data_IF_860871002239
#
_entry.id   IF_860871002239
#
_cell.length_a   1.000
_cell.length_b   1.000
_cell.length_c   1.000
_cell.angle_alpha   90.00
_cell.angle_beta   90.00
_cell.angle_gamma   90.00
#
_symmetry.space_group_name_H-M   'P 1'
#
loop_
_entity.id
_entity.type
_entity.pdbx_description
1 polymer ?
#
# COMPACT_ATOMS: atom_id res chain seq x y z
N UNK A 1 6.66 -30.14 23.67
CA UNK A 1 5.70 -32.03 23.76
C UNK A 1 6.42 -32.29 23.08
N UNK A 2 6.16 -32.16 21.69
CA UNK A 2 6.31 -32.83 20.61
C UNK A 2 7.62 -33.86 20.59
N UNK A 3 8.84 -32.87 21.00
CA UNK A 3 10.37 -33.50 20.60
C UNK A 3 10.47 -34.31 22.30
N UNK A 4 9.78 -34.54 22.75
CA UNK A 4 9.92 -35.19 24.20
C UNK A 4 9.64 -36.80 23.74
N UNK A 5 8.46 -37.34 22.90
CA UNK A 5 8.29 -38.41 22.50
C UNK A 5 9.28 -38.76 21.43
N UNK A 6 9.73 -38.22 20.52
CA UNK A 6 11.00 -38.40 20.32
C UNK A 6 12.48 -39.08 20.89
N UNK A 7 12.71 -38.08 21.83
CA UNK A 7 13.34 -38.50 22.88
C UNK A 7 13.53 -39.69 23.44
N UNK A 8 11.99 -39.99 23.48
CA UNK A 8 11.61 -40.76 24.65
C UNK A 8 11.73 -42.90 23.82
N UNK A 9 11.54 -42.16 22.52
CA UNK A 9 11.86 -43.23 21.23
C UNK A 9 13.16 -43.26 20.97
N UNK A 10 14.13 -42.32 20.76
CA UNK A 10 15.54 -42.50 20.12
C UNK A 10 16.59 -43.85 21.29
N UNK A 11 16.23 -44.12 22.27
CA UNK A 11 17.17 -45.41 22.59
C UNK A 11 16.64 -47.04 21.95
N UNK A 12 15.11 -46.62 21.64
CA UNK A 12 14.79 -47.99 20.94
C UNK A 12 15.31 -47.66 19.62
N UNK A 13 15.50 -46.86 18.95
CA UNK A 13 15.84 -46.32 17.14
C UNK A 13 17.36 -46.69 17.55
N UNK A 14 18.01 -46.35 17.96
CA UNK A 14 19.45 -46.95 18.60
C UNK A 14 19.70 -48.80 18.65
N UNK A 15 18.58 -48.95 19.35
CA UNK A 15 18.93 -50.63 19.69
C UNK A 15 18.49 -51.05 17.99
N UNK A 16 17.38 -50.88 17.51
CA UNK A 16 17.36 -51.01 15.93
C UNK A 16 18.18 -50.95 15.40
N UNK A 17 19.18 -49.70 15.12
CA UNK A 17 19.89 -49.51 14.47
C UNK A 17 21.00 -50.63 14.52
N UNK A 18 21.52 -51.09 16.10
CA UNK A 18 22.50 -51.80 16.04
C UNK A 18 22.19 -53.27 16.00
N UNK A 19 20.94 -54.14 16.33
CA UNK A 19 20.45 -55.05 16.20
C UNK A 19 20.49 -55.30 14.12
N UNK A 20 20.37 -54.12 13.35
CA UNK A 20 20.20 -54.34 11.97
C UNK A 20 21.83 -54.17 11.11
N UNK A 21 22.83 -53.46 11.72
CA UNK A 21 23.57 -54.03 11.82
C UNK A 21 24.56 -55.45 11.82
N UNK A 22 24.41 -55.54 13.04
CA UNK A 22 24.24 -57.21 12.99
C UNK A 22 23.55 -58.01 12.37
N UNK A 23 23.02 -57.56 11.25
CA UNK A 23 22.59 -58.79 10.26
C UNK A 23 21.17 -59.44 11.12
N UNK A 24 20.57 -58.95 12.19
CA UNK A 24 19.25 -59.67 12.80
C UNK A 24 17.83 -58.49 11.42
N UNK A 25 17.08 -59.71 11.73
CA UNK A 25 15.43 -58.98 11.02
C UNK A 25 14.54 -57.97 12.07
N UNK A 26 14.15 -56.89 10.93
CA UNK A 26 13.29 -56.30 11.72
C UNK A 26 12.13 -57.01 12.97
N UNK A 27 11.46 -56.30 13.89
CA UNK A 27 10.39 -56.94 14.48
C UNK A 27 9.56 -56.23 13.86
N UNK A 28 8.10 -56.18 13.83
CA UNK A 28 6.98 -55.57 13.41
C UNK A 28 7.27 -54.23 14.62
N UNK A 29 7.53 -54.15 15.49
CA UNK A 29 7.72 -53.44 17.07
C UNK A 29 8.68 -51.97 16.37
N UNK A 30 9.94 -52.57 15.52
CA UNK A 30 11.11 -52.09 15.30
C UNK A 30 10.50 -51.26 14.25
N UNK A 31 9.83 -52.21 13.15
CA UNK A 31 8.79 -51.10 11.62
C UNK A 31 8.31 -49.93 12.20
N UNK A 32 7.11 -50.38 13.54
CA UNK A 32 6.19 -49.35 13.74
C UNK A 32 7.32 -48.09 14.40
N UNK A 33 8.21 -48.49 15.40
CA UNK A 33 9.02 -47.21 15.94
C UNK A 33 9.75 -46.32 14.73
N UNK A 34 10.05 -46.76 13.87
CA UNK A 34 10.94 -46.14 12.66
C UNK A 34 9.84 -45.95 11.60
N UNK A 35 8.52 -46.35 11.72
CA UNK A 35 7.88 -45.69 11.13
C UNK A 35 6.81 -44.28 11.65
N UNK A 36 7.05 -44.27 13.19
CA UNK A 36 6.46 -42.98 14.06
C UNK A 36 7.79 -42.18 14.11
N UNK A 37 9.02 -42.85 14.02
CA UNK A 37 10.00 -41.39 14.22
C UNK A 37 9.97 -40.51 12.67
N UNK A 38 9.82 -41.47 11.35
CA UNK A 38 9.67 -40.70 9.65
C UNK A 38 8.41 -39.73 9.95
N UNK A 39 7.12 -40.54 10.40
CA UNK A 39 6.05 -39.10 10.37
C UNK A 39 6.44 -37.83 11.18
N UNK A 40 6.81 -38.72 12.50
CA UNK A 40 7.58 -37.23 13.44
C UNK A 40 8.23 -36.38 12.76
N UNK A 41 9.74 -36.57 11.50
CA UNK A 41 10.66 -35.97 10.91
C UNK A 41 9.69 -35.32 9.68
N UNK A 42 8.43 -35.95 9.10
CA UNK A 42 8.10 -35.43 8.18
C UNK A 42 6.62 -34.28 8.54
N UNK A 43 6.42 -34.53 10.07
CA UNK A 43 5.36 -33.13 10.62
C UNK A 43 6.39 -32.03 11.24
N UNK A 44 7.33 -32.39 11.79
CA UNK A 44 8.24 -31.38 12.12
C UNK A 44 9.22 -30.65 10.83
N UNK A 45 9.18 -31.25 10.15
CA UNK A 45 9.72 -30.49 8.23
C UNK A 45 8.30 -29.57 7.89
N UNK A 46 7.21 -30.16 7.69
CA UNK A 46 6.05 -29.44 7.47
C UNK A 46 5.65 -28.47 8.57
N UNK A 47 5.82 -28.47 9.93
CA UNK A 47 5.46 -27.40 10.75
C UNK A 47 6.74 -26.02 10.59
N UNK A 48 8.27 -26.25 10.02
CA UNK A 48 9.00 -25.49 9.57
C UNK A 48 8.49 -24.73 8.54
N UNK A 49 7.98 -25.40 7.39
CA UNK A 49 7.42 -24.75 6.07
C UNK A 49 6.03 -23.80 6.32
N UNK A 50 5.13 -24.20 7.05
CA UNK A 50 4.13 -23.22 7.54
C UNK A 50 4.50 -21.82 8.62
N UNK A 51 5.80 -22.28 9.21
CA UNK A 51 6.65 -20.85 10.06
C UNK A 51 6.83 -20.19 8.57
N UNK A 52 7.95 -20.97 7.92
CA UNK A 52 8.52 -19.65 6.88
C UNK A 52 7.01 -19.36 5.68
N UNK A 53 5.95 -20.02 5.43
CA UNK A 53 4.66 -19.40 5.30
C UNK A 53 4.39 -17.94 5.79
N UNK A 54 4.00 -18.68 7.01
CA UNK A 54 3.28 -17.34 7.91
C UNK A 54 4.45 -16.11 7.83
N UNK A 55 5.51 -16.61 8.23
CA UNK A 55 6.66 -15.18 8.05
C UNK A 55 6.46 -14.70 6.21
N UNK A 56 6.36 -15.32 5.94
CA UNK A 56 5.81 -14.52 3.82
C UNK A 56 5.17 -14.16 4.15
N UNK A 57 3.63 -14.07 4.90
CA UNK A 57 2.55 -13.52 4.25
C UNK A 57 2.71 -12.56 5.30
N UNK A 58 3.30 -12.15 6.38
CA UNK A 58 3.71 -10.90 7.61
C UNK A 58 3.75 -9.87 6.70
N UNK A 59 5.55 -10.46 5.80
CA UNK A 59 5.97 -9.98 5.28
C UNK A 59 5.51 -9.32 3.89
N UNK A 60 4.19 -9.93 3.66
CA UNK A 60 3.59 -9.52 2.03
C UNK A 60 2.45 -8.59 2.43
N UNK A 61 1.48 -8.62 3.77
CA UNK A 61 1.17 -7.72 4.08
C UNK A 61 1.81 -6.69 4.49
N UNK A 62 2.71 -6.71 5.52
CA UNK A 62 3.23 -5.29 5.52
C UNK A 62 3.65 -4.59 4.13
N UNK A 63 4.09 -5.04 3.01
CA UNK A 63 4.34 -4.58 1.92
C UNK A 63 2.96 -3.88 1.35
N UNK A 64 2.21 -4.68 0.92
CA UNK A 64 0.73 -4.34 1.04
C UNK A 64 0.97 -2.14 1.94
N UNK A 65 0.47 -2.60 3.06
CA UNK A 65 0.14 -1.57 4.03
C UNK A 65 1.11 -0.34 3.10
N UNK A 66 2.18 -0.26 2.95
CA UNK A 66 3.44 0.30 2.86
C UNK A 66 3.27 1.07 1.13
N UNK A 67 2.78 0.14 0.30
CA UNK A 67 2.32 0.25 -1.02
C UNK A 67 0.72 1.55 -0.70
N UNK A 68 0.34 0.46 0.05
CA UNK A 68 -1.41 1.64 0.70
C UNK A 68 -0.87 3.04 0.95
N UNK A 69 -0.28 3.34 2.03
CA UNK A 69 0.45 4.65 2.65
C UNK A 69 0.85 5.69 1.43
N UNK A 70 1.61 4.72 1.03
CA UNK A 70 2.38 5.74 -0.51
C UNK A 70 1.51 6.06 -1.47
N UNK A 71 0.39 5.56 -1.38
CA UNK A 71 -0.69 6.07 -2.60
C UNK A 71 -1.56 6.95 -2.24
N UNK A 72 -2.01 6.45 -0.82
CA UNK A 72 -2.70 7.67 0.10
C UNK A 72 -2.24 9.12 -0.45
N UNK A 73 -0.62 8.44 0.42
CA UNK A 73 0.00 10.07 0.16
C UNK A 73 0.55 10.94 -0.90
N UNK A 74 -0.11 9.84 -2.42
CA UNK A 74 0.00 10.66 -3.79
C UNK A 74 -0.89 11.43 -3.88
N UNK A 75 -2.15 10.70 -3.30
CA UNK A 75 -3.75 11.05 -3.86
C UNK A 75 -3.73 12.47 -3.16
N UNK A 76 -3.44 12.72 -2.11
CA UNK A 76 -3.44 13.57 -1.45
C UNK A 76 -3.04 15.01 -1.35
N UNK A 77 -1.11 14.83 -2.40
CA UNK A 77 -0.92 15.81 -2.87
C UNK A 77 -1.19 16.19 -4.07
N UNK A 78 -1.92 14.88 -4.72
CA UNK A 78 -3.06 15.34 -6.03
C UNK A 78 -3.97 16.30 -5.74
N UNK A 79 -4.56 16.13 -4.85
CA UNK A 79 -5.93 16.55 -4.59
C UNK A 79 -5.60 18.33 -3.78
N UNK A 80 -4.58 18.43 -3.31
CA UNK A 80 -4.22 19.70 -2.20
C UNK A 80 -3.36 20.70 -3.76
N UNK A 81 -2.72 19.93 -5.02
CA UNK A 81 -2.16 20.73 -6.16
C UNK A 81 -3.20 20.79 -6.82
N UNK A 82 -4.00 20.10 -6.69
CA UNK A 82 -5.59 20.51 -7.73
C UNK A 82 -6.72 21.25 -7.08
N UNK A 83 -6.49 21.89 -5.55
CA UNK A 83 -7.18 22.59 -4.83
C UNK A 83 -6.59 23.88 -5.21
N UNK A 84 -5.24 23.93 -5.29
CA UNK A 84 -4.54 25.62 -5.42
C UNK A 84 -5.20 25.55 -6.83
N UNK A 85 -4.73 24.98 -7.46
CA UNK A 85 -5.07 25.34 -9.16
C UNK A 85 -6.45 25.85 -9.58
N UNK A 86 -7.22 25.37 -8.59
CA UNK A 86 -8.64 25.91 -8.64
C UNK A 86 -9.15 27.16 -8.04
N UNK A 87 -7.92 27.55 -6.79
CA UNK A 87 -8.06 28.81 -6.81
C UNK A 87 -7.54 29.50 -7.45
N UNK A 88 -6.15 29.66 -8.09
CA UNK A 88 -5.87 30.10 -9.37
C UNK A 88 -7.06 30.62 -10.50
N UNK A 89 -7.29 29.34 -10.59
CA UNK A 89 -8.10 29.69 -11.56
C UNK A 89 -9.47 30.41 -11.23
N UNK A 90 -10.06 30.44 -10.24
CA UNK A 90 -11.04 31.64 -9.37
C UNK A 90 -10.44 32.72 -9.43
N UNK A 91 -9.40 33.17 -9.40
CA UNK A 91 -8.24 34.24 -8.95
C UNK A 91 -8.10 35.04 -10.33
N UNK A 92 -8.08 34.07 -11.40
CA UNK A 92 -7.61 34.60 -12.57
C UNK A 92 -9.06 34.74 -13.26
N UNK A 93 -10.24 34.63 -13.44
CA UNK A 93 -11.48 34.47 -13.62
C UNK A 93 -12.09 35.89 -12.53
N UNK A 94 -12.21 36.15 -11.33
CA UNK A 94 -12.15 37.49 -11.04
C UNK A 94 -11.55 38.63 -11.66
N UNK A 95 -10.20 38.49 -11.77
CA UNK A 95 -9.62 39.32 -12.44
C UNK A 95 -9.77 39.88 -13.80
N UNK A 96 -10.22 38.71 -14.82
CA UNK A 96 -10.60 38.57 -15.95
C UNK A 96 -11.94 39.95 -15.99
N UNK A 97 -12.62 39.03 -15.02
CA UNK A 97 -14.24 40.02 -14.92
C UNK A 97 -13.95 41.73 -14.55
N UNK A 98 -13.02 42.05 -13.66
CA UNK A 98 -12.42 43.32 -13.23
C UNK A 98 -11.83 43.79 -14.24
N UNK A 99 -11.40 43.43 -14.97
CA UNK A 99 -10.65 43.78 -16.03
C UNK A 99 -11.79 43.97 -17.20
N UNK A 100 -12.79 43.14 -17.13
CA UNK A 100 -13.56 43.42 -18.67
C UNK A 100 -14.47 44.73 -17.79
N UNK A 101 -14.70 44.63 -17.04
CA UNK A 101 -15.81 45.56 -15.94
C UNK A 101 -15.56 47.75 -16.35
N UNK A 102 -14.00 47.24 -15.87
CA UNK A 102 -13.40 48.78 -15.76
C UNK A 102 -12.82 48.99 -16.94
N UNK A 103 -12.46 48.09 -18.42
CA UNK A 103 -13.04 48.64 -19.61
C UNK A 103 -13.98 49.28 -19.91
N UNK A 104 -14.77 48.39 -19.73
CA UNK A 104 -16.31 48.95 -19.92
C UNK A 104 -16.67 50.29 -19.39
N UNK A 105 -16.28 50.67 -18.22
CA UNK A 105 -16.62 52.27 -17.70
C UNK A 105 -15.68 52.99 -18.04
N UNK A 106 -14.97 53.38 -18.44
CA UNK A 106 -13.83 53.67 -19.27
C UNK A 106 -14.19 54.04 -20.19
N UNK A 107 -14.67 52.95 -21.50
CA UNK A 107 -15.26 53.37 -22.37
C UNK A 107 -16.79 54.41 -22.26
N UNK A 108 -18.06 54.44 -21.23
CA UNK A 108 -18.50 55.01 -20.93
C UNK A 108 -18.48 56.10 -20.88
N UNK A 109 -17.18 56.63 -19.36
CA UNK A 109 -16.87 58.15 -19.35
C UNK A 109 -16.20 58.77 -20.39
N UNK A 110 -15.41 58.40 -21.28
CA UNK A 110 -15.06 58.61 -22.87
C UNK A 110 -16.35 59.13 -23.58
N UNK A 111 -17.32 58.55 -23.70
CA UNK A 111 -18.60 58.22 -24.67
C UNK A 111 -19.38 60.08 -23.76
N UNK A 112 -19.26 59.59 -22.56
CA UNK A 112 -20.02 61.05 -21.80
C UNK A 112 -19.36 61.85 -21.62
N UNK A 113 -17.89 62.08 -21.57
CA UNK A 113 -17.07 63.24 -21.73
C UNK A 113 -17.31 63.94 -22.77
N UNK A 114 -16.95 63.08 -24.46
CA UNK A 114 -17.64 63.56 -25.78
C UNK A 114 -18.58 64.26 -26.38
N UNK A 115 -19.97 63.71 -25.31
CA UNK A 115 -21.45 64.48 -25.22
C UNK A 115 -21.41 65.06 -24.60
N UNK A 116 -20.61 65.49 -23.70
CA UNK A 116 -20.61 66.83 -23.03
C UNK A 116 -19.87 68.24 -23.67
N UNK A 117 -18.48 67.94 -23.96
CA UNK A 117 -17.97 68.50 -25.17
C UNK A 117 -18.73 69.26 -26.13
N UNK A 118 -19.50 68.26 -26.69
CA UNK A 118 -20.24 68.32 -28.21
C UNK A 118 -21.60 69.16 -27.50
N UNK A 119 -22.21 69.10 -26.40
CA UNK A 119 -23.37 69.88 -26.11
C UNK A 119 -22.62 71.20 -25.89
N UNK A 120 -21.86 71.33 -25.12
CA UNK A 120 -21.26 72.91 -25.08
C UNK A 120 -20.68 73.34 -26.18
N UNK A 121 -20.56 73.15 -27.12
CA UNK A 121 -20.43 73.73 -28.24
C UNK A 121 -21.79 73.73 -29.00
N UNK A 122 -22.47 73.03 -29.20
CA UNK A 122 -24.43 73.97 -29.67
C UNK A 122 -24.68 74.92 -28.75
N UNK A 123 -24.21 74.45 -28.15
CA UNK A 123 -25.14 75.65 -26.85
C UNK A 123 -24.61 77.06 -26.71
N UNK A 124 -22.99 77.17 -27.21
CA UNK A 124 -22.27 78.57 -27.68
C UNK A 124 -22.70 78.55 -29.15
N UNK A 125 -22.86 78.08 -29.72
CA UNK A 125 -23.53 78.55 -30.91
C UNK A 125 -25.35 79.21 -31.19
#
# INVERSE_FOLDING_TARGET
MDDMLIEMITPKVKEIEENFSQGKGLSQDDINTLLLKSQYNHINHLDLKLNEVTHSVVALEGKFDRKFVALEGKFDRKFVALEAKFELLAEKVEHSIQKALNRNMWSLFAIMGFFLTLSKIIDKF
#
